data_IF_617026219330
#
_entry.id   IF_617026219330
#
_cell.length_a   1.000
_cell.length_b   1.000
_cell.length_c   1.000
_cell.angle_alpha   90.00
_cell.angle_beta   90.00
_cell.angle_gamma   90.00
#
_symmetry.space_group_name_H-M   'P 1'
#
loop_
_entity.id
_entity.type
_entity.pdbx_description
1 polymer ?
#
# COMPACT_ATOMS: atom_id res chain seq x y z
N UNK A 1 -6.73 -17.49 -2.76
CA UNK A 1 -5.21 -16.79 -2.43
C UNK A 1 -4.58 -15.82 -3.56
N UNK A 2 -4.80 -16.11 -4.42
CA UNK A 2 -4.74 -14.73 -5.52
C UNK A 2 -5.39 -13.31 -5.36
N UNK A 3 -6.48 -13.50 -5.14
CA UNK A 3 -7.27 -12.14 -4.90
C UNK A 3 -7.31 -11.66 -3.62
N UNK A 4 -6.95 -12.78 -2.16
CA UNK A 4 -6.67 -12.22 -0.90
C UNK A 4 -5.40 -11.15 -0.70
N UNK A 5 -4.35 -12.29 -1.96
CA UNK A 5 -3.02 -11.03 -2.04
C UNK A 5 -3.37 -9.57 -3.23
N UNK A 6 -4.46 -9.29 -3.81
CA UNK A 6 -4.58 -8.18 -4.78
C UNK A 6 -5.22 -6.74 -3.31
N UNK A 7 -6.13 -7.81 -3.11
CA UNK A 7 -6.66 -7.16 -2.12
C UNK A 7 -5.60 -6.77 -0.79
N UNK A 8 -4.76 -7.67 -0.35
CA UNK A 8 -3.56 -6.80 0.61
C UNK A 8 -2.99 -6.04 0.02
N UNK A 9 -2.27 -5.82 -1.53
CA UNK A 9 -1.74 -5.46 -2.29
C UNK A 9 -2.55 -3.88 -1.96
N UNK A 10 -3.75 -3.41 -2.53
CA UNK A 10 -4.34 -2.36 -2.49
C UNK A 10 -4.20 -1.68 -1.33
N UNK A 11 -5.06 -2.41 0.16
CA UNK A 11 -4.63 -1.83 1.22
C UNK A 11 -3.80 -1.48 1.47
N UNK A 12 -2.34 -1.59 1.21
CA UNK A 12 -1.00 -1.50 1.63
C UNK A 12 -0.72 -0.62 1.03
N UNK A 13 -0.62 -0.56 -0.27
CA UNK A 13 -0.16 0.79 -0.91
C UNK A 13 -1.17 2.04 -0.58
N UNK A 14 -2.48 1.69 -0.42
CA UNK A 14 -3.37 2.90 0.22
C UNK A 14 -2.75 3.80 1.23
N UNK A 15 -2.19 2.50 2.04
CA UNK A 15 -1.79 3.41 3.49
C UNK A 15 -0.42 3.65 3.30
N UNK A 16 0.93 3.45 2.84
CA UNK A 16 1.74 3.86 2.37
C UNK A 16 1.53 5.27 1.50
N UNK A 17 0.53 5.47 0.62
CA UNK A 17 0.14 6.47 -0.27
C UNK A 17 -0.30 7.72 0.64
N UNK A 18 -1.44 6.90 1.94
CA UNK A 18 -1.44 8.27 2.57
C UNK A 18 -0.94 8.77 3.66
N UNK A 19 -0.21 7.53 3.93
CA UNK A 19 1.55 7.82 4.64
C UNK A 19 2.22 8.71 4.18
N UNK A 20 2.59 8.75 2.77
CA UNK A 20 3.51 9.77 2.48
C UNK A 20 2.53 11.12 2.39
N UNK A 21 1.30 11.26 1.46
CA UNK A 21 0.68 12.33 1.50
C UNK A 21 0.15 12.79 2.70
N UNK A 22 0.03 12.57 3.26
CA UNK A 22 -0.36 13.19 4.64
C UNK A 22 0.93 13.98 5.65
N UNK A 23 2.28 13.36 5.24
CA UNK A 23 3.37 14.10 5.59
C UNK A 23 3.36 15.29 4.43
N UNK A 24 3.41 15.34 3.00
CA UNK A 24 3.43 16.15 2.25
C UNK A 24 2.81 17.37 2.06
N UNK A 25 1.50 17.00 2.57
CA UNK A 25 0.54 17.96 2.35
C UNK A 25 -0.72 18.36 3.75
N UNK A 26 -0.11 17.39 4.45
CA UNK A 26 -0.79 17.44 6.29
C UNK A 26 -0.20 17.81 7.03
N UNK A 27 -0.15 17.99 8.02
CA UNK A 27 0.63 18.17 9.38
C UNK A 27 0.98 17.18 9.86
N UNK A 28 1.01 16.29 9.07
CA UNK A 28 1.29 14.81 9.98
C UNK A 28 0.63 13.45 8.68
N UNK A 29 1.09 12.42 8.99
CA UNK A 29 0.93 11.22 7.93
C UNK A 29 -0.45 10.79 8.14
N UNK A 30 -1.08 10.31 7.03
CA UNK A 30 -2.23 9.98 7.45
C UNK A 30 -2.49 8.62 6.96
N UNK A 31 -3.06 7.91 7.97
CA UNK A 31 -3.28 6.28 7.91
C UNK A 31 -3.46 5.66 9.53
N UNK A 32 -3.27 4.18 9.34
CA UNK A 32 -3.42 3.76 10.73
C UNK A 32 -1.79 3.37 11.24
N UNK A 33 -1.04 3.27 10.18
CA UNK A 33 0.32 2.83 10.59
C UNK A 33 1.25 4.22 11.37
N UNK A 34 1.18 5.00 11.16
CA UNK A 34 1.62 6.15 12.13
C UNK A 34 1.14 5.97 13.78
N UNK A 35 0.02 5.31 13.89
CA UNK A 35 -0.68 5.41 15.28
C UNK A 35 -0.21 3.85 16.33
N UNK A 36 0.44 3.08 15.70
CA UNK A 36 1.36 1.77 16.05
C UNK A 36 3.04 2.07 16.08
N UNK A 37 3.45 2.88 14.87
CA UNK A 37 4.73 3.29 14.68
C UNK A 37 5.14 4.09 14.00
N UNK A 38 6.05 4.86 15.33
CA UNK A 38 7.08 5.64 13.68
C UNK A 38 7.65 5.97 12.95
N UNK A 39 7.21 6.09 12.04
CA UNK A 39 8.06 5.31 10.18
C UNK A 39 8.57 6.80 9.57
N UNK A 40 9.71 6.73 9.79
CA UNK A 40 10.09 8.06 8.54
C UNK A 40 9.60 7.77 6.89
N UNK A 41 9.11 8.96 6.54
CA UNK A 41 8.38 9.23 5.15
C UNK A 41 9.33 8.57 3.97
N UNK A 42 10.46 8.05 3.66
CA UNK A 42 10.81 7.18 3.14
C UNK A 42 10.15 5.39 3.11
N UNK A 43 9.76 5.10 4.49
CA UNK A 43 9.32 4.11 5.20
C UNK A 43 7.85 3.81 4.64
N UNK A 44 7.09 5.34 4.48
CA UNK A 44 5.54 5.14 3.71
C UNK A 44 5.77 5.39 2.27
N UNK A 45 6.82 5.67 1.41
CA UNK A 45 6.88 5.35 0.16
C UNK A 45 7.09 3.97 -0.46
N UNK A 46 8.31 2.90 0.79
CA UNK A 46 8.13 1.38 0.49
C UNK A 46 7.28 0.79 0.52
N UNK A 47 6.24 1.07 1.67
CA UNK A 47 4.82 0.63 1.90
C UNK A 47 4.07 0.77 0.54
N UNK A 48 3.90 1.99 0.05
CA UNK A 48 3.40 2.37 -0.95
C UNK A 48 3.58 1.50 -2.53
N UNK A 49 4.94 1.45 -2.35
CA UNK A 49 5.54 0.57 -4.07
C UNK A 49 5.63 -1.06 -3.67
N UNK A 50 5.41 -1.63 -2.38
CA UNK A 50 5.57 -2.83 -2.07
C UNK A 50 3.67 -3.26 -2.12
N UNK A 51 2.34 -2.16 -1.72
CA UNK A 51 1.32 -2.75 -2.02
C UNK A 51 1.19 -2.65 -3.81
N UNK A 52 1.48 -1.57 -4.18
CA UNK A 52 1.42 -1.95 -5.66
C UNK A 52 1.60 -2.77 -6.37
N UNK A 53 2.95 -3.54 -6.18
CA UNK A 53 3.72 -4.30 -6.75
C UNK A 53 2.39 -5.39 -6.03
N UNK A 54 2.51 -6.09 -5.37
CA UNK A 54 1.40 -7.21 -4.49
C UNK A 54 0.23 -7.23 -5.25
N UNK A 55 -0.30 -5.97 -5.54
CA UNK A 55 -1.71 -5.38 -6.37
C UNK A 55 -1.96 -5.83 -7.48
N UNK A 56 -0.82 -5.65 -8.13
CA UNK A 56 -0.44 -5.74 -9.46
C UNK A 56 -0.50 -7.45 -9.86
N UNK A 57 0.39 -7.83 -8.86
CA UNK A 57 0.80 -9.27 -8.96
C UNK A 57 -0.35 -10.34 -9.03
N UNK A 58 -1.40 -9.45 -8.00
CA UNK A 58 -2.91 -10.22 -7.67
C UNK A 58 -3.61 -10.26 -9.03
N UNK A 59 -3.80 -8.84 -9.48
CA UNK A 59 -4.56 -8.94 -10.80
C UNK A 59 -3.96 -9.14 -12.25
N UNK A 60 -2.62 -9.43 -12.36
CA UNK A 60 -2.50 -10.15 -13.40
C UNK A 60 -2.14 -11.50 -13.03
N UNK A 61 -2.65 -12.11 -12.09
CA UNK A 61 -2.38 -13.25 -11.68
C UNK A 61 -4.07 -14.05 -11.56
N UNK A 62 -4.93 -13.32 -11.26
CA UNK A 62 -6.46 -13.07 -11.68
C UNK A 62 -6.70 -13.21 -12.97
N UNK A 63 -6.22 -12.14 -14.09
CA UNK A 63 -5.95 -11.89 -15.26
C UNK A 63 -5.89 -13.43 -16.08
N UNK A 64 -4.75 -13.70 -15.60
CA UNK A 64 -4.22 -15.30 -16.32
C UNK A 64 -4.82 -16.75 -16.20
N UNK A 65 -5.98 -16.51 -14.91
CA UNK A 65 -6.47 -17.50 -14.76
C UNK A 65 -7.71 -18.15 -15.33
N UNK A 66 -8.38 -16.33 -15.92
CA UNK A 66 -9.84 -16.54 -16.42
C UNK A 66 -9.71 -16.95 -17.95
N UNK A 67 -8.24 -16.93 -18.48
CA UNK A 67 -8.08 -17.78 -19.66
C UNK A 67 -8.00 -19.15 -19.84
#
# INVERSE_FOLDING_TARGET
MREIVAVIGWVTGIQGALGVAGRTFGDGPWGLLHKWWEIPTAGYAVIAVLGAVLAVYGETAKVRGRR
#
